data_IF_895635436016
#
_entry.id   IF_895635436016
#
_cell.length_a   1.000
_cell.length_b   1.000
_cell.length_c   1.000
_cell.angle_alpha   90.00
_cell.angle_beta   90.00
_cell.angle_gamma   90.00
#
_symmetry.space_group_name_H-M   'P 1'
#
loop_
_entity.id
_entity.type
_entity.pdbx_description
1 polymer ?
#
# COMPACT_ATOMS: atom_id res chain seq x y z
N UNK A 1 -16.36 -3.77 0.77
CA UNK A 1 -16.03 -5.06 0.20
C UNK A 1 -14.80 -5.39 0.23
N UNK A 2 -14.20 -4.73 1.22
CA UNK A 2 -12.25 -5.01 0.98
C UNK A 2 -11.81 -5.87 1.80
N UNK A 3 -10.74 -6.34 1.74
CA UNK A 3 -9.72 -6.63 2.29
C UNK A 3 -8.32 -6.48 2.30
N UNK A 4 -7.02 -6.29 3.51
CA UNK A 4 -6.21 -5.80 3.09
C UNK A 4 -5.05 -6.56 3.84
N UNK A 5 -4.18 -6.69 4.00
CA UNK A 5 -3.07 -6.85 5.14
C UNK A 5 -1.74 -7.03 4.25
N UNK A 6 -0.55 -6.78 5.27
CA UNK A 6 0.51 -6.36 5.11
C UNK A 6 1.64 -7.37 6.23
N UNK A 7 2.67 -7.44 5.61
CA UNK A 7 3.67 -8.05 6.50
C UNK A 7 5.01 -7.11 6.34
N UNK A 8 5.52 -7.15 6.94
CA UNK A 8 7.26 -6.47 7.37
C UNK A 8 8.27 -7.57 7.72
N UNK A 9 8.96 -7.29 7.05
CA UNK A 9 10.15 -8.14 7.11
C UNK A 9 10.14 -8.28 8.46
N UNK A 10 11.53 -8.81 9.39
CA UNK A 10 12.20 -8.78 10.68
C UNK A 10 12.94 -7.42 11.10
N UNK A 11 13.91 -7.24 9.65
CA UNK A 11 14.75 -5.93 9.86
C UNK A 11 14.09 -4.71 9.67
N UNK A 12 12.65 -4.85 9.67
CA UNK A 12 11.73 -3.84 8.70
C UNK A 12 12.34 -2.91 7.39
N UNK A 13 13.09 -3.47 6.65
CA UNK A 13 13.88 -3.35 5.42
C UNK A 13 12.87 -3.30 4.25
N UNK A 14 11.84 -4.42 4.51
CA UNK A 14 10.76 -4.52 3.37
C UNK A 14 9.46 -4.53 3.95
N UNK A 15 8.31 -4.21 2.90
CA UNK A 15 6.74 -4.47 3.11
C UNK A 15 6.02 -4.73 2.10
N UNK A 16 4.91 -6.12 2.49
CA UNK A 16 4.40 -6.54 1.11
C UNK A 16 3.01 -6.40 1.57
N UNK A 17 2.36 -5.34 0.90
CA UNK A 17 0.97 -5.40 0.76
C UNK A 17 0.00 -5.72 -0.26
N UNK A 18 -1.18 -6.53 0.46
CA UNK A 18 -1.91 -6.99 -0.54
C UNK A 18 -3.02 -6.45 -0.25
N UNK A 19 -4.19 -6.02 -1.76
CA UNK A 19 -4.98 -5.52 -0.85
C UNK A 19 -5.91 -6.30 -2.00
N UNK A 20 -7.49 -6.81 -1.80
CA UNK A 20 -8.47 -6.99 -3.17
C UNK A 20 -9.87 -6.67 -2.64
N UNK A 21 -10.55 -6.00 -3.69
CA UNK A 21 -11.69 -5.79 -3.66
C UNK A 21 -12.50 -7.08 -3.88
N UNK A 22 -13.47 -7.12 -3.40
CA UNK A 22 -14.28 -8.48 -3.49
C UNK A 22 -15.36 -8.61 -4.77
N UNK A 23 -16.10 -7.18 -4.42
CA UNK A 23 -17.34 -6.92 -5.84
C UNK A 23 -16.95 -5.30 -6.09
N UNK A 24 -17.32 -5.46 -7.46
CA UNK A 24 -17.37 -4.26 -8.16
C UNK A 24 -18.16 -3.24 -7.90
N UNK A 25 -18.04 -1.95 -7.78
CA UNK A 25 -18.98 -1.03 -7.10
C UNK A 25 -18.79 0.48 -8.36
N UNK A 26 -19.77 0.36 -8.87
CA UNK A 26 -20.16 1.60 -10.10
C UNK A 26 -20.13 2.93 -9.18
N UNK A 27 -19.44 3.71 -10.01
CA UNK A 27 -19.19 5.05 -9.63
C UNK A 27 -18.64 5.43 -7.66
N UNK A 28 -17.96 4.44 -7.84
CA UNK A 28 -17.11 4.58 -6.47
C UNK A 28 -15.94 5.16 -6.27
N UNK A 29 -15.40 5.84 -5.52
CA UNK A 29 -13.80 6.85 -5.20
C UNK A 29 -13.19 5.66 -4.15
N UNK A 30 -12.21 5.03 -4.66
CA UNK A 30 -11.25 4.44 -3.78
C UNK A 30 -11.12 5.22 -2.59
N UNK A 31 -10.68 5.30 -1.29
CA UNK A 31 -9.96 5.52 -0.34
C UNK A 31 -8.88 5.05 -0.20
N UNK A 32 -7.59 6.23 -0.19
CA UNK A 32 -6.00 5.44 0.18
C UNK A 32 -6.29 4.27 1.32
N UNK A 33 -5.31 3.35 0.72
CA UNK A 33 -5.21 2.47 1.86
C UNK A 33 -4.25 2.61 2.83
N UNK A 34 -4.34 2.64 3.71
CA UNK A 34 -3.31 3.22 5.25
C UNK A 34 -3.18 2.00 5.78
N UNK A 35 -2.02 2.68 5.66
CA UNK A 35 -0.97 0.91 6.04
C UNK A 35 -0.54 1.23 7.68
N UNK A 36 -0.12 0.56 8.46
CA UNK A 36 -0.14 0.53 10.13
C UNK A 36 1.41 -0.07 10.53
N UNK A 37 1.95 0.47 11.53
CA UNK A 37 3.17 -0.55 11.83
C UNK A 37 4.37 0.06 11.51
N UNK A 38 4.62 0.83 10.48
CA UNK A 38 6.22 1.45 9.91
C UNK A 38 6.69 2.48 10.58
N UNK A 39 8.10 2.17 10.25
CA UNK A 39 8.67 3.67 11.08
C UNK A 39 8.15 4.82 10.49
N UNK A 40 7.36 5.76 11.11
CA UNK A 40 7.10 7.22 10.87
C UNK A 40 8.11 7.71 10.35
N UNK A 41 9.64 7.33 10.86
CA UNK A 41 10.77 8.76 10.15
C UNK A 41 11.32 8.16 9.05
N UNK A 42 11.16 6.87 8.53
CA UNK A 42 11.92 6.78 7.33
C UNK A 42 11.28 6.55 6.22
N UNK A 43 11.81 6.16 4.91
CA UNK A 43 11.39 6.94 3.82
C UNK A 43 11.27 5.12 3.32
N UNK A 44 10.34 5.35 2.27
CA UNK A 44 9.52 3.88 1.66
C UNK A 44 9.72 4.13 0.55
N UNK A 45 10.73 3.35 -0.63
CA UNK A 45 10.76 3.22 -1.87
C UNK A 45 9.32 2.05 -2.73
N UNK A 46 8.85 2.60 -3.36
CA UNK A 46 7.92 1.64 -3.83
C UNK A 46 8.12 0.73 -5.19
N UNK A 47 8.21 -0.74 -5.10
CA UNK A 47 9.25 -1.40 -6.37
C UNK A 47 8.29 -0.62 -7.24
N UNK A 48 9.70 -0.71 -8.40
CA UNK A 48 8.68 -0.60 -10.05
C UNK A 48 8.41 0.85 -10.16
N UNK A 49 8.97 1.43 -9.42
CA UNK A 49 8.10 3.26 -9.66
C UNK A 49 9.42 4.19 -8.93
N UNK A 50 9.53 5.49 -8.84
CA UNK A 50 10.07 6.69 -8.82
C UNK A 50 9.85 7.27 -7.15
N UNK A 51 8.39 6.55 -6.56
CA UNK A 51 7.62 7.19 -5.39
C UNK A 51 8.90 6.29 -4.30
N UNK A 52 8.80 8.17 -3.67
CA UNK A 52 9.64 7.73 -2.62
C UNK A 52 8.89 8.21 -1.39
N UNK A 53 8.14 7.47 -0.34
CA UNK A 53 7.33 8.13 0.86
C UNK A 53 7.60 8.10 2.60
N UNK A 54 7.18 9.04 2.83
CA UNK A 54 7.55 8.53 4.25
C UNK A 54 6.25 7.85 4.92
N UNK A 55 6.97 7.15 5.89
CA UNK A 55 6.24 6.14 6.65
C UNK A 55 5.03 6.32 7.19
N UNK A 56 5.17 7.90 8.20
CA UNK A 56 4.33 8.57 8.51
C UNK A 56 3.16 9.02 7.31
N UNK A 57 3.25 9.12 6.21
CA UNK A 57 2.58 9.46 5.00
C UNK A 57 1.92 8.00 4.62
N UNK A 58 2.67 7.25 4.40
CA UNK A 58 1.75 6.17 4.63
C UNK A 58 0.77 5.64 5.59
N UNK A 59 1.01 6.00 7.14
CA UNK A 59 0.38 5.45 7.78
C UNK A 59 -0.92 6.48 7.39
N UNK A 60 -0.78 7.84 7.72
CA UNK A 60 -1.68 8.64 7.67
C UNK A 60 -2.50 9.02 6.78
N UNK A 61 -2.00 9.16 5.59
CA UNK A 61 -2.68 9.38 4.24
C UNK A 61 -3.07 8.22 2.99
N UNK A 62 -1.98 7.21 3.01
CA UNK A 62 -2.34 6.04 2.45
C UNK A 62 -1.62 5.39 1.04
N UNK A 63 -1.81 4.32 0.36
CA UNK A 63 -1.53 4.18 -0.38
C UNK A 63 -2.44 4.50 -1.94
N UNK A 64 -2.39 4.93 -3.00
CA UNK A 64 -3.36 5.13 -3.59
C UNK A 64 -4.00 3.78 -4.47
N UNK A 65 -4.72 3.54 -4.41
CA UNK A 65 -5.64 2.16 -4.56
C UNK A 65 -6.08 2.42 -6.29
N UNK A 66 -5.27 1.58 -7.09
CA UNK A 66 -5.46 1.76 -8.99
C UNK A 66 -6.83 1.68 -9.14
N UNK A 67 -6.91 1.95 -10.23
CA UNK A 67 -8.70 1.71 -10.60
C UNK A 67 -8.50 0.03 -11.28
N UNK A 68 -9.45 -0.94 -10.60
CA UNK A 68 -10.05 -2.21 -10.11
C UNK A 68 -10.61 -2.59 -11.05
N UNK A 69 -10.84 -3.70 -12.19
CA UNK A 69 -11.96 -3.73 -12.85
C UNK A 69 -12.29 -4.56 -12.71
N UNK A 70 -13.84 -5.38 -12.79
CA UNK A 70 -14.07 -6.64 -12.17
C UNK A 70 -14.23 -6.84 -10.95
N UNK A 71 -14.76 -8.04 -10.51
CA UNK A 71 -14.83 -8.71 -9.58
C UNK A 71 -13.65 -8.81 -8.91
N UNK A 72 -13.38 -8.97 -7.56
CA UNK A 72 -12.46 -9.58 -7.46
C UNK A 72 -11.41 -9.21 -7.71
N UNK A 73 -10.99 -8.45 -8.27
CA UNK A 73 -10.07 -7.70 -8.40
C UNK A 73 -8.48 -7.47 -7.93
N UNK A 74 -7.12 -7.73 -7.24
CA UNK A 74 -6.40 -7.27 -6.88
C UNK A 74 -5.35 -6.33 -7.21
N UNK A 75 -4.80 -5.68 -6.12
CA UNK A 75 -3.58 -4.69 -6.21
C UNK A 75 -2.38 -5.48 -5.22
N UNK A 76 -1.18 -5.42 -5.81
CA UNK A 76 0.07 -5.24 -4.45
C UNK A 76 1.16 -4.47 -4.67
N UNK A 77 1.83 -4.15 -3.78
CA UNK A 77 3.00 -3.25 -3.34
C UNK A 77 3.86 -3.59 -2.71
N UNK A 78 5.22 -4.20 -3.47
CA UNK A 78 6.41 -4.10 -2.44
C UNK A 78 7.21 -2.75 -2.05
N UNK A 79 7.42 -2.85 -0.92
CA UNK A 79 8.04 -1.16 -0.18
C UNK A 79 9.51 -1.94 -0.04
N UNK A 80 10.33 -1.20 0.13
CA UNK A 80 11.80 -1.07 0.45
C UNK A 80 12.01 0.28 1.24
N UNK A 81 12.83 0.14 2.41
CA UNK A 81 13.48 1.15 2.76
C UNK A 81 14.12 1.92 1.64
N UNK A 82 14.35 3.03 1.65
CA UNK A 82 15.18 4.05 0.87
C UNK A 82 16.15 4.35 1.30
N UNK A 83 17.46 4.21 1.05
CA UNK A 83 18.77 4.86 1.61
C UNK A 83 18.79 6.15 0.51
N UNK A 84 19.48 6.68 0.90
CA UNK A 84 20.38 8.06 0.22
C UNK A 84 21.54 7.90 -0.29
#
# INVERSE_FOLDING_TARGET
>A
NEVAWMNISKDRSQVVVSYVKQFAEPNMWNKPLKLKGLDSDALYEIDGTKYVLGGDELMNIGLVIPELKGDYAASQWILYIHVF
#
